data_IF_799378655102
#
_entry.id   IF_799378655102
#
_cell.length_a   1.000
_cell.length_b   1.000
_cell.length_c   1.000
_cell.angle_alpha   90.00
_cell.angle_beta   90.00
_cell.angle_gamma   90.00
#
_symmetry.space_group_name_H-M   'P 1'
#
loop_
_entity.id
_entity.type
_entity.pdbx_description
1 polymer ?
#
# COMPACT_ATOMS: atom_id res chain seq x y z
N UNK A 1 -2.03 4.54 27.66
CA UNK A 1 -2.49 3.63 27.68
C UNK A 1 -1.62 2.81 26.83
N UNK A 2 -1.34 1.95 27.16
CA UNK A 2 -0.72 2.24 26.88
C UNK A 2 -1.41 0.57 25.90
N UNK A 3 -2.22 0.86 25.73
CA UNK A 3 -2.91 -0.25 24.66
C UNK A 3 -1.85 -0.68 23.72
N UNK A 4 -0.70 -0.28 23.31
CA UNK A 4 0.30 -0.70 22.67
C UNK A 4 -0.22 -2.46 22.65
N UNK A 5 -0.30 -3.01 24.27
CA UNK A 5 -0.01 -4.42 24.32
C UNK A 5 -1.08 -5.04 23.95
N UNK A 6 -1.87 -4.55 23.70
CA UNK A 6 -3.27 -5.27 22.95
C UNK A 6 -3.36 -5.16 21.41
N UNK A 7 -2.46 -4.23 20.95
CA UNK A 7 -2.05 -4.53 19.51
C UNK A 7 -1.79 -5.43 19.29
N UNK A 8 -0.64 -5.53 19.69
CA UNK A 8 0.56 -6.13 19.67
C UNK A 8 0.89 -7.54 19.47
N UNK A 9 -0.27 -8.04 20.02
CA UNK A 9 -0.67 -9.50 20.13
C UNK A 9 -1.58 -10.32 19.23
N UNK A 10 -1.33 -9.99 17.84
CA UNK A 10 -2.61 -10.18 16.98
C UNK A 10 -2.72 -11.51 16.93
N UNK A 11 -1.19 -12.37 17.04
CA UNK A 11 -1.83 -14.27 17.10
C UNK A 11 -2.35 -14.81 18.06
N UNK A 12 -2.38 -14.08 19.41
CA UNK A 12 -3.51 -14.45 20.35
C UNK A 12 -4.76 -14.09 20.27
N UNK A 13 -4.50 -13.28 18.95
CA UNK A 13 -6.60 -13.35 18.86
C UNK A 13 -6.78 -14.23 17.46
N UNK A 14 -6.41 -14.52 16.81
CA UNK A 14 -6.27 -15.73 16.00
C UNK A 14 -6.42 -16.63 17.01
N UNK A 15 -5.56 -16.75 17.78
CA UNK A 15 -6.15 -18.30 18.68
C UNK A 15 -7.11 -18.07 19.46
N UNK A 16 -7.97 -17.01 19.21
CA UNK A 16 -9.12 -17.37 20.47
C UNK A 16 -10.10 -17.37 18.99
N UNK A 17 -10.13 -17.07 17.58
CA UNK A 17 -10.40 -17.41 16.78
C UNK A 17 -11.45 -16.05 15.72
N UNK A 18 -10.65 -15.16 16.38
CA UNK A 18 -11.50 -13.87 16.52
C UNK A 18 -10.31 -12.97 16.07
N UNK A 19 -10.61 -11.94 14.96
CA UNK A 19 -9.84 -10.87 14.61
C UNK A 19 -10.57 -9.67 14.82
N UNK A 20 -9.62 -8.32 15.72
CA UNK A 20 -10.73 -7.41 15.40
C UNK A 20 -10.42 -6.59 14.59
N UNK A 21 -11.81 -5.48 14.27
CA UNK A 21 -12.24 -5.10 13.40
C UNK A 21 -11.77 -3.37 13.62
N UNK A 22 -11.07 -3.23 14.68
CA UNK A 22 -10.69 -2.19 15.17
C UNK A 22 -10.00 -1.25 13.97
N UNK A 23 -9.34 -1.80 12.84
CA UNK A 23 -8.39 -0.83 11.99
C UNK A 23 -9.85 -0.92 11.23
N UNK A 24 -10.75 -1.12 10.25
CA UNK A 24 -11.36 -0.96 9.92
C UNK A 24 -11.93 0.39 9.05
N UNK A 25 -11.78 1.26 10.36
CA UNK A 25 -11.81 3.13 10.18
C UNK A 25 -10.61 3.87 10.01
N UNK A 26 -9.83 3.21 10.17
CA UNK A 26 -8.34 3.86 9.82
C UNK A 26 -7.97 3.61 8.40
N UNK A 27 -6.41 2.98 9.11
CA UNK A 27 -5.85 2.13 7.54
C UNK A 27 -5.73 1.08 7.16
N UNK A 28 -6.81 0.37 7.34
CA UNK A 28 -7.44 -0.87 6.56
C UNK A 28 -8.52 -0.44 5.57
N UNK A 29 -9.16 0.77 5.85
CA UNK A 29 -10.09 1.14 5.11
C UNK A 29 -9.32 1.74 4.28
N UNK A 30 -8.49 2.25 3.98
CA UNK A 30 -7.44 3.01 2.88
C UNK A 30 -7.04 1.76 2.12
N UNK A 31 -6.38 0.98 2.33
CA UNK A 31 -5.84 -0.25 1.96
C UNK A 31 -7.13 -1.15 1.47
N UNK A 32 -8.09 -0.99 1.59
CA UNK A 32 -9.24 -2.12 0.84
C UNK A 32 -9.26 -1.71 -0.26
N UNK A 33 -8.61 -0.12 -0.43
CA UNK A 33 -9.50 0.23 -1.71
C UNK A 33 -8.92 -0.51 -2.86
N UNK A 34 -9.80 -0.29 -4.14
CA UNK A 34 -9.31 -1.10 -5.41
C UNK A 34 -7.71 -0.53 -5.92
N UNK A 35 -6.70 -1.23 -6.11
CA UNK A 35 -5.49 -0.71 -6.69
C UNK A 35 -4.66 -0.40 -5.55
N UNK A 36 -4.73 -0.21 -4.46
CA UNK A 36 -3.98 0.49 -3.42
C UNK A 36 -2.86 -0.22 -3.50
N UNK A 37 -3.05 -1.45 -2.87
CA UNK A 37 -2.08 -2.47 -2.72
C UNK A 37 -1.00 -2.89 -3.39
N UNK A 38 -1.96 -2.81 -4.80
CA UNK A 38 -0.75 -3.22 -5.97
C UNK A 38 0.05 -1.96 -6.67
N UNK A 39 -0.24 -0.75 -6.11
CA UNK A 39 0.39 0.25 -5.92
C UNK A 39 1.19 0.60 -4.71
N UNK A 40 0.86 0.09 -4.40
CA UNK A 40 2.44 0.16 -3.38
C UNK A 40 3.24 -0.72 -3.48
N UNK A 41 2.91 -2.52 -3.77
CA UNK A 41 3.69 -3.35 -4.65
C UNK A 41 4.71 -2.74 -5.95
N UNK A 42 4.43 -1.80 -6.88
CA UNK A 42 5.16 -0.89 -7.81
C UNK A 42 5.62 -0.30 -7.52
N UNK A 43 5.76 0.45 -6.60
CA UNK A 43 6.26 1.61 -6.20
C UNK A 43 7.30 0.79 -5.28
N UNK A 44 7.12 -0.18 -4.40
CA UNK A 44 8.48 -0.94 -3.76
C UNK A 44 9.27 -1.73 -4.92
N UNK A 45 8.92 -2.15 -5.78
CA UNK A 45 9.61 -2.67 -6.89
C UNK A 45 10.43 -1.91 -7.80
N UNK A 46 10.52 -0.67 -7.29
CA UNK A 46 11.14 0.43 -8.34
C UNK A 46 11.71 1.34 -7.58
N UNK A 47 11.45 1.01 -6.26
CA UNK A 47 12.03 2.04 -5.23
C UNK A 47 11.54 3.59 -5.68
N UNK A 48 11.88 4.30 -6.56
CA UNK A 48 11.56 5.34 -7.18
C UNK A 48 10.75 5.27 -8.94
N UNK A 49 9.88 6.05 -8.40
CA UNK A 49 9.09 5.48 -10.11
C UNK A 49 7.93 6.97 -10.29
N UNK A 50 7.59 7.47 -11.47
CA UNK A 50 6.62 8.36 -12.03
C UNK A 50 5.36 7.85 -12.30
N UNK A 51 4.60 9.16 -12.21
CA UNK A 51 3.37 8.73 -12.63
C UNK A 51 2.95 8.03 -14.16
N UNK A 52 3.46 8.42 -14.87
CA UNK A 52 3.00 7.97 -16.19
C UNK A 52 3.59 6.53 -16.06
N UNK A 53 5.19 6.26 -15.10
CA UNK A 53 5.44 4.77 -15.64
C UNK A 53 4.35 3.84 -14.43
N UNK A 54 3.38 4.45 -13.27
CA UNK A 54 3.38 3.62 -12.68
C UNK A 54 1.61 3.50 -13.40
N UNK A 55 1.24 4.31 -14.35
CA UNK A 55 -0.19 4.41 -15.10
C UNK A 55 -0.14 2.49 -16.09
N UNK A 56 1.41 2.63 -16.82
CA UNK A 56 1.46 1.74 -17.50
C UNK A 56 2.03 0.55 -17.09
N UNK A 57 1.75 0.59 -15.57
CA UNK A 57 1.80 -1.10 -15.07
C UNK A 57 0.13 -1.84 -15.04
N UNK A 58 -0.58 -1.06 -15.06
CA UNK A 58 -2.13 -1.59 -15.05
C UNK A 58 -2.58 -1.32 -16.52
N UNK A 59 -3.86 -2.31 -16.79
CA UNK A 59 -4.61 -1.93 -17.80
C UNK A 59 -5.43 -1.13 -17.86
N UNK A 60 -5.97 -1.15 -16.46
CA UNK A 60 -7.32 -0.75 -16.42
C UNK A 60 -7.65 0.59 -15.35
N UNK A 61 -6.39 0.92 -14.89
CA UNK A 61 -7.04 2.10 -14.02
C UNK A 61 -6.76 3.28 -15.06
N UNK A 62 -7.34 4.38 -14.57
CA UNK A 62 -7.34 5.79 -14.74
C UNK A 62 -6.27 6.47 -14.16
N UNK A 63 -6.63 7.90 -15.37
CA UNK A 63 -5.34 8.90 -14.23
C UNK A 63 -6.32 9.62 -12.58
N UNK A 64 -7.16 9.40 -12.63
CA UNK A 64 -7.67 10.08 -11.51
C UNK A 64 -7.53 8.80 -10.44
N UNK A 65 -8.29 8.05 -10.90
CA UNK A 65 -8.00 6.72 -9.98
C UNK A 65 -6.57 7.07 -9.35
N UNK A 66 -6.13 7.04 -10.26
CA UNK A 66 -4.20 6.68 -9.38
C UNK A 66 -3.90 7.96 -8.61
N UNK A 67 -4.35 9.15 -9.24
CA UNK A 67 -4.20 10.37 -8.64
C UNK A 67 -4.78 10.27 -6.92
N UNK A 68 -5.99 9.67 -6.87
CA UNK A 68 -6.73 9.56 -5.89
C UNK A 68 -5.96 8.69 -4.57
N UNK A 69 -5.57 7.66 -5.55
CA UNK A 69 -5.27 6.70 -4.52
C UNK A 69 -3.84 6.74 -4.11
N UNK A 70 -3.41 7.74 -4.72
CA UNK A 70 -1.63 8.55 -4.63
C UNK A 70 -1.76 9.30 -3.29
N UNK A 71 -2.55 10.23 -3.19
CA UNK A 71 -3.23 11.28 -2.34
C UNK A 71 -3.24 10.40 -1.18
N UNK A 72 -4.51 9.55 -0.73
CA UNK A 72 -4.65 8.89 -0.14
C UNK A 72 -3.24 8.01 0.77
N UNK A 73 -2.18 7.40 -0.21
CA UNK A 73 -1.32 6.91 0.48
C UNK A 73 -0.08 7.92 1.05
N UNK A 74 -0.05 9.45 0.43
CA UNK A 74 0.58 10.24 0.83
C UNK A 74 0.52 11.01 2.49
N UNK A 75 -1.20 11.18 2.19
CA UNK A 75 -1.87 11.24 3.35
C UNK A 75 -1.59 10.50 4.59
N UNK A 76 -1.40 9.30 4.49
CA UNK A 76 -1.47 8.22 5.15
C UNK A 76 0.04 7.85 5.90
N UNK A 77 0.80 8.96 5.30
CA UNK A 77 2.17 8.90 5.38
C UNK A 77 3.09 7.26 4.76
N UNK A 78 2.95 6.48 3.62
CA UNK A 78 2.92 5.59 3.21
C UNK A 78 3.93 5.99 1.87
N UNK A 79 3.44 6.64 1.43
CA UNK A 79 4.56 6.78 0.16
C UNK A 79 4.69 8.45 0.63
N UNK A 80 5.97 8.81 -0.83
CA UNK A 80 6.07 10.57 -0.36
C UNK A 80 6.21 11.00 -1.75
N UNK A 81 5.97 11.87 -2.27
CA UNK A 81 5.90 12.23 -3.44
C UNK A 81 6.72 13.75 -3.65
N UNK A 82 7.73 13.54 -3.88
CA UNK A 82 8.62 14.39 -4.13
C UNK A 82 9.24 15.24 -5.82
N UNK A 83 8.50 16.74 -5.83
CA UNK A 83 8.44 17.04 -7.26
C UNK A 83 9.81 17.81 -7.10
N UNK A 84 10.46 18.01 -8.68
CA UNK A 84 11.32 18.39 -8.44
C UNK A 84 11.38 20.02 -9.39
N UNK A 85 11.77 20.92 -9.27
CA UNK A 85 11.59 22.12 -10.06
C UNK A 85 12.30 22.29 -11.35
N UNK A 86 11.83 21.67 -12.66
CA UNK A 86 12.28 21.33 -14.05
C UNK A 86 11.58 21.57 -14.75
N UNK A 87 11.86 21.94 -15.93
CA UNK A 87 10.77 22.35 -17.09
C UNK A 87 11.16 21.04 -18.29
N UNK A 88 9.97 20.12 -18.62
CA UNK A 88 8.60 20.07 -17.77
C UNK A 88 8.90 19.29 -16.14
N UNK A 89 7.63 19.68 -15.56
CA UNK A 89 8.20 19.09 -13.66
C UNK A 89 8.49 17.60 -13.48
N UNK A 90 9.25 17.44 -12.83
CA UNK A 90 9.20 16.02 -12.88
C UNK A 90 8.41 15.54 -11.28
N UNK A 91 8.01 14.86 -11.22
CA UNK A 91 7.30 14.61 -10.09
C UNK A 91 7.39 12.49 -9.53
N UNK A 92 8.67 12.34 -8.55
CA UNK A 92 8.60 10.97 -8.41
C UNK A 92 7.68 10.71 -7.03
N UNK A 93 7.77 9.27 -7.07
CA UNK A 93 7.07 8.39 -6.13
C UNK A 93 7.65 7.48 -5.35
N UNK A 94 8.13 7.30 -3.94
CA UNK A 94 8.47 6.21 -3.67
C UNK A 94 7.95 6.39 -1.82
N UNK A 95 8.36 4.89 -1.65
CA UNK A 95 7.47 4.22 0.09
C UNK A 95 8.23 5.38 0.99
N UNK A 96 7.46 5.52 2.08
CA UNK A 96 8.20 6.03 3.19
C UNK A 96 8.68 4.48 3.96
N UNK A 97 9.71 5.04 5.36
CA UNK A 97 9.68 3.96 6.23
C UNK A 97 8.44 3.29 6.48
N UNK A 98 7.26 3.98 6.58
CA UNK A 98 5.98 3.02 6.73
C UNK A 98 5.70 2.26 5.50
N UNK A 99 5.46 2.54 4.89
CA UNK A 99 5.15 1.74 2.95
C UNK A 99 6.25 0.93 2.89
N UNK A 100 7.42 1.12 2.97
CA UNK A 100 8.34 -0.01 3.67
C UNK A 100 8.17 -1.47 4.29
N UNK A 101 7.77 -1.05 5.56
CA UNK A 101 7.30 -1.65 6.17
C UNK A 101 5.86 -2.53 5.79
N UNK A 102 4.86 -1.54 5.24
CA UNK A 102 3.87 -2.50 4.89
C UNK A 102 3.95 -3.37 3.80
N UNK A 103 5.25 -2.83 2.94
CA UNK A 103 5.49 -3.88 1.66
C UNK A 103 6.16 -5.34 2.70
N UNK A 104 6.68 -5.25 3.73
CA UNK A 104 6.82 -6.40 4.38
C UNK A 104 5.82 -7.37 4.79
N UNK A 105 4.74 -6.69 4.82
CA UNK A 105 2.88 -7.71 5.49
C UNK A 105 2.75 -7.85 4.20
N UNK A 106 2.93 -7.45 2.97
CA UNK A 106 1.93 -7.54 1.76
C UNK A 106 2.58 -8.66 0.82
N UNK A 107 3.75 -8.90 1.00
CA UNK A 107 4.90 -9.84 0.09
C UNK A 107 3.84 -11.18 0.73
N UNK A 108 3.97 -11.71 1.78
CA UNK A 108 3.19 -13.20 2.12
C UNK A 108 1.98 -13.03 1.33
N UNK A 109 1.31 -12.08 1.49
CA UNK A 109 0.01 -12.25 0.52
C UNK A 109 0.00 -12.23 -0.29
N UNK A 110 0.84 -11.40 -1.26
CA UNK A 110 1.20 -11.92 -2.66
C UNK A 110 1.68 -13.52 -2.66
N UNK A 111 2.25 -13.90 -2.36
CA UNK A 111 2.81 -15.52 -2.26
C UNK A 111 1.92 -16.38 -2.14
N UNK A 112 0.89 -15.78 -1.13
CA UNK A 112 0.02 -17.27 -0.79
C UNK A 112 -0.98 -17.16 -2.35
N UNK A 113 -1.28 -15.65 -2.92
CA UNK A 113 -2.46 -15.19 -3.51
C UNK A 113 -1.88 -15.89 -5.22
N UNK A 114 -0.38 -15.92 -5.10
CA UNK A 114 0.03 -16.22 -6.37
C UNK A 114 -0.41 -17.88 -6.60
N UNK A 115 0.34 -18.85 -5.43
CA UNK A 115 -0.04 -20.13 -4.94
C UNK A 115 -1.31 -20.51 -5.52
N UNK A 116 -2.30 -19.94 -5.03
CA UNK A 116 -4.16 -19.75 -5.21
C UNK A 116 -4.11 -19.98 -6.44
N UNK A 117 -4.09 -18.51 -7.07
CA UNK A 117 -4.05 -18.66 -8.21
C UNK A 117 -3.16 -19.70 -9.42
N UNK A 118 -2.16 -20.25 -9.13
CA UNK A 118 -1.66 -21.34 -9.96
C UNK A 118 -2.71 -22.36 -10.16
N UNK A 119 -3.18 -22.65 -8.91
CA UNK A 119 -3.35 -23.94 -8.95
C UNK A 119 -5.46 -23.63 -9.44
N UNK A 120 -5.38 -22.98 -10.36
CA UNK A 120 -6.75 -23.19 -11.06
C UNK A 120 -6.50 -23.41 -12.65
#
# INVERSE_FOLDING_TARGET
MNNDNEVTNLRDVLKEGKICLCPVKGIINVLSKKWTLLIIVVIGNHGTIRFNKIMKQFEAINPKILTDRLKELEKENLVIRKAFAEVPLRVEYSLSNDGKELIDAIIPLMEWATKKDAKK
#
